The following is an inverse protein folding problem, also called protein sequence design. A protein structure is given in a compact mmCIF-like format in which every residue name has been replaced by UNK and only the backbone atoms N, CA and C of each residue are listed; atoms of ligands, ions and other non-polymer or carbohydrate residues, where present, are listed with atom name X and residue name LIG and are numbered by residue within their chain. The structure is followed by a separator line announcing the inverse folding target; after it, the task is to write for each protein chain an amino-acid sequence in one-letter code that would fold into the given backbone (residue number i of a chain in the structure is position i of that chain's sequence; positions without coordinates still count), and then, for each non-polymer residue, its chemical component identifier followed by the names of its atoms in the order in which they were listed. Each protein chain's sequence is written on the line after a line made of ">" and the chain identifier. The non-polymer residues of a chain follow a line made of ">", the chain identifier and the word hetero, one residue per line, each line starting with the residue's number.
data_IF_027958310954
#
_entry.id   IF_027958310954
#
_cell.length_a   1.000
_cell.length_b   1.000
_cell.length_c   1.000
_cell.angle_alpha   90.00
_cell.angle_beta   90.00
_cell.angle_gamma   90.00
#
_symmetry.space_group_name_H-M   'P 1'
#
loop_
_entity.id
_entity.type
_entity.pdbx_description
1 polymer ?
#
# COMPACT_ATOMS: atom_id res chain seq x y z
N UNK A 1 -4.24 18.16 43.39
CA UNK A 1 -5.29 17.71 42.66
C UNK A 1 -5.63 18.50 41.09
N UNK A 2 -5.47 19.64 40.75
CA UNK A 2 -5.65 19.90 39.13
C UNK A 2 -5.18 19.06 38.11
N UNK A 3 -3.57 18.81 38.37
CA UNK A 3 -3.01 18.02 37.54
C UNK A 3 -3.25 16.22 36.70
N UNK A 4 -3.87 16.09 38.30
CA UNK A 4 -4.37 14.25 38.01
C UNK A 4 -5.96 14.53 37.10
N UNK A 5 -6.73 15.49 37.63
CA UNK A 5 -8.12 15.68 36.84
C UNK A 5 -7.87 16.19 35.19
N UNK A 6 -6.45 16.96 34.95
CA UNK A 6 -6.25 17.07 33.62
C UNK A 6 -6.02 15.52 32.78
N UNK A 7 -5.04 15.01 33.72
CA UNK A 7 -4.94 13.45 32.86
C UNK A 7 -5.92 12.77 32.84
N UNK A 8 -6.86 12.26 33.83
CA UNK A 8 -8.05 11.48 33.52
C UNK A 8 -8.96 11.86 32.51
N UNK A 9 -9.20 13.42 32.29
CA UNK A 9 -9.89 13.47 31.02
C UNK A 9 -9.25 13.42 29.76
N UNK A 10 -8.06 13.86 29.70
CA UNK A 10 -6.80 13.15 28.48
C UNK A 10 -7.16 11.52 28.23
N UNK A 11 -7.14 10.93 28.80
CA UNK A 11 -6.76 9.42 28.79
C UNK A 11 -8.17 8.86 27.64
N UNK A 12 -8.93 8.91 28.00
CA UNK A 12 -10.34 9.15 26.97
C UNK A 12 -10.58 9.34 26.00
N UNK A 13 -10.28 10.38 25.72
CA UNK A 13 -9.96 10.83 24.24
C UNK A 13 -8.69 10.27 23.18
N UNK A 14 -7.64 10.52 23.83
CA UNK A 14 -5.95 9.61 23.51
C UNK A 14 -6.69 8.49 22.96
N UNK A 15 -7.24 7.62 24.03
CA UNK A 15 -7.34 5.79 24.02
C UNK A 15 -8.13 6.02 22.30
N UNK A 16 -9.37 6.72 22.33
CA UNK A 16 -10.59 6.88 20.84
C UNK A 16 -9.44 7.35 19.96
N UNK A 17 -8.73 8.13 19.85
CA UNK A 17 -8.11 8.98 18.57
C UNK A 17 -7.05 7.58 18.25
N UNK A 18 -6.57 6.93 19.05
CA UNK A 18 -5.79 5.69 18.47
C UNK A 18 -6.61 4.58 18.15
N UNK A 19 -8.05 4.17 18.78
CA UNK A 19 -8.85 3.19 17.90
C UNK A 19 -9.10 3.73 16.85
N UNK A 20 -9.69 5.13 16.52
CA UNK A 20 -9.82 5.37 15.35
C UNK A 20 -8.89 4.94 14.05
N UNK A 21 -6.78 5.86 14.58
CA UNK A 21 -6.22 5.84 13.60
C UNK A 21 -6.06 4.01 13.41
N UNK A 22 -5.78 2.79 14.04
CA UNK A 22 -5.88 1.62 13.70
C UNK A 22 -7.34 1.12 12.82
N UNK A 23 -8.19 1.96 12.99
CA UNK A 23 -9.51 1.91 12.13
C UNK A 23 -9.31 1.79 10.94
N UNK A 24 -9.10 3.15 10.67
CA UNK A 24 -8.45 3.72 9.15
C UNK A 24 -7.71 2.90 8.75
N UNK A 25 -6.21 2.81 9.29
CA UNK A 25 -5.03 1.94 8.59
C UNK A 25 -5.87 0.63 8.08
N UNK A 26 -6.43 -0.44 9.22
CA UNK A 26 -7.50 -1.40 8.34
C UNK A 26 -8.22 -1.10 6.89
N UNK A 27 -8.65 -0.35 7.26
CA UNK A 27 -9.85 -0.09 5.96
C UNK A 27 -9.06 0.81 4.61
N UNK A 28 -8.14 1.81 5.17
CA UNK A 28 -7.03 2.30 3.61
C UNK A 28 -6.11 1.35 3.10
N UNK A 29 -5.46 0.66 4.39
CA UNK A 29 -4.37 -0.43 3.75
C UNK A 29 -5.04 -1.14 2.50
N UNK A 30 -6.35 -2.11 2.58
CA UNK A 30 -6.61 -2.62 1.48
C UNK A 30 -7.14 -2.04 0.36
N UNK A 31 -7.89 -0.64 0.46
CA UNK A 31 -8.12 0.14 -0.58
C UNK A 31 -7.09 0.41 -1.28
N UNK A 32 -6.08 0.89 -0.64
CA UNK A 32 -4.65 1.54 -1.65
C UNK A 32 -3.91 0.33 -2.60
N UNK A 33 -4.15 -1.06 -2.08
CA UNK A 33 -4.27 -2.14 -3.19
C UNK A 33 -4.69 -2.32 -4.59
N UNK A 34 -5.64 -1.74 -4.36
CA UNK A 34 -6.65 -1.66 -6.01
C UNK A 34 -6.06 0.09 -6.58
N UNK A 35 -5.18 0.50 -6.33
CA UNK A 35 -4.76 2.07 -6.90
C UNK A 35 -3.61 1.32 -8.07
N UNK A 36 -3.75 0.41 -7.86
CA UNK A 36 -2.50 -0.12 -9.37
C UNK A 36 -1.46 0.67 -9.19
N UNK A 37 0.04 -0.22 -10.36
CA UNK A 37 1.52 0.17 -9.59
C UNK A 37 2.06 1.58 -10.39
N UNK A 38 0.77 2.38 -10.75
CA UNK A 38 1.15 3.93 -11.38
C UNK A 38 1.70 4.93 -9.94
N UNK A 39 0.76 4.81 -8.63
CA UNK A 39 1.03 5.24 -7.78
C UNK A 39 1.70 4.85 -6.34
N UNK A 40 2.52 5.82 -5.77
CA UNK A 40 3.02 4.95 -4.50
C UNK A 40 1.69 5.16 -3.31
N UNK A 41 1.67 3.66 -2.81
CA UNK A 41 0.52 3.63 -1.88
C UNK A 41 1.15 3.94 -0.93
N UNK A 42 2.61 3.80 0.08
CA UNK A 42 3.28 4.12 0.55
C UNK A 42 3.50 6.05 1.04
N UNK A 43 3.57 6.73 0.50
CA UNK A 43 2.57 8.05 0.52
C UNK A 43 1.85 8.37 1.06
N UNK A 44 0.34 7.65 0.72
CA UNK A 44 -0.55 8.03 1.59
C UNK A 44 -0.73 7.63 2.72
N UNK A 45 -0.40 6.39 2.90
CA UNK A 45 -0.11 5.64 4.44
C UNK A 45 0.50 6.74 5.11
N UNK A 46 1.62 6.81 4.57
CA UNK A 46 2.62 7.47 5.55
C UNK A 46 1.78 9.05 5.96
N UNK A 47 1.70 9.66 4.47
CA UNK A 47 0.83 11.10 5.08
C UNK A 47 -0.21 10.94 6.22
N UNK A 48 -1.35 9.77 6.29
CA UNK A 48 -2.05 9.43 6.87
C UNK A 48 -1.09 9.02 8.15
N UNK A 49 -0.13 8.54 8.77
CA UNK A 49 0.53 8.37 9.52
C UNK A 49 0.90 9.63 10.62
N UNK A 50 1.56 10.46 9.87
CA UNK A 50 1.87 11.80 10.04
C UNK A 50 0.92 12.51 10.81
N UNK A 51 -0.37 12.44 9.94
CA UNK A 51 -1.70 13.30 10.07
C UNK A 51 -1.93 12.95 11.96
N UNK A 52 -2.21 11.60 11.61
CA UNK A 52 -2.17 10.52 12.62
C UNK A 52 -1.57 11.05 14.48
N UNK A 53 -0.54 10.34 13.94
CA UNK A 53 0.60 11.22 14.72
C UNK A 53 0.95 11.96 15.50
N UNK A 54 0.75 13.54 14.41
CA UNK A 54 0.40 14.82 14.79
C UNK A 54 -0.88 15.22 15.86
N UNK A 55 -1.72 14.23 15.29
CA UNK A 55 -3.58 14.39 16.02
C UNK A 55 -2.91 13.85 17.19
N UNK A 56 -2.43 12.47 17.57
CA UNK A 56 -2.03 12.41 19.24
C UNK A 56 -1.00 12.83 20.02
N UNK A 57 -0.29 13.23 19.52
CA UNK A 57 0.81 13.84 20.05
C UNK A 57 0.67 15.17 20.55
N UNK A 58 -0.30 16.17 20.04
CA UNK A 58 -1.09 17.09 19.99
C UNK A 58 -1.14 17.27 21.85
N UNK A 59 -2.28 16.81 22.11
CA UNK A 59 -2.57 17.00 23.52
C UNK A 59 -1.74 16.37 24.40
N UNK A 60 -0.89 15.66 23.89
CA UNK A 60 0.32 15.01 24.75
C UNK A 60 1.58 16.04 24.87
N UNK A 61 1.62 16.96 24.33
CA UNK A 61 2.67 18.29 24.06
C UNK A 61 1.83 18.95 25.71
N UNK A 62 0.59 19.16 25.89
CA UNK A 62 -0.24 20.14 26.69
C UNK A 62 0.50 19.25 27.92
N UNK A 63 0.72 18.26 28.03
CA UNK A 63 1.01 17.33 29.28
C UNK A 63 2.75 18.00 29.85
N UNK A 64 3.33 18.13 28.97
CA UNK A 64 4.70 18.73 29.49
C UNK A 64 4.95 20.40 29.81
N UNK A 65 4.03 21.05 29.61
CA UNK A 65 4.04 22.12 30.52
C UNK A 65 3.50 21.86 32.16
N UNK A 66 3.07 20.56 32.33
CA UNK A 66 3.15 20.08 33.79
C UNK A 66 4.16 19.33 34.38
N UNK A 67 5.26 19.23 33.28
CA UNK A 67 6.04 18.33 34.22
C UNK A 67 7.63 19.34 34.34
N UNK A 68 7.77 19.02 35.65
CA UNK A 68 9.24 19.85 36.22
C UNK A 68 10.42 20.17 35.30
N UNK A 69 10.74 19.08 34.35
CA UNK A 69 11.67 19.12 33.61
C UNK A 69 11.46 18.45 32.08
N UNK A 70 10.94 19.40 31.56
CA UNK A 70 10.65 19.27 30.00
C UNK A 70 11.80 18.97 29.11
N UNK A 71 12.81 18.59 29.44
CA UNK A 71 14.41 17.73 28.78
C UNK A 71 14.43 16.41 28.90
N UNK A 72 13.60 15.46 30.01
CA UNK A 72 13.29 14.37 30.53
C UNK A 72 12.55 13.50 29.09
N UNK A 73 11.41 14.67 28.57
CA UNK A 73 10.17 14.59 27.68
C UNK A 73 10.52 14.16 26.39
N UNK A 74 11.51 15.24 25.65
CA UNK A 74 12.18 15.81 24.81
C UNK A 74 13.17 14.62 24.48
N UNK A 75 14.38 14.31 25.54
CA UNK A 75 15.73 13.27 25.07
C UNK A 75 14.51 12.13 24.83
N UNK A 76 13.14 11.21 25.62
CA UNK A 76 12.79 10.14 25.70
C UNK A 76 12.20 10.62 23.96
N UNK A 77 11.58 11.56 23.55
CA UNK A 77 11.00 11.89 22.36
C UNK A 77 12.41 11.05 21.33
N UNK A 78 13.02 11.46 21.35
CA UNK A 78 14.60 11.79 20.77
C UNK A 78 14.94 10.54 20.65
N UNK A 79 15.14 9.76 21.56
CA UNK A 79 15.47 8.35 22.23
C UNK A 79 14.56 7.06 21.41
N UNK A 80 13.42 7.29 21.26
CA UNK A 80 12.22 6.70 20.46
C UNK A 80 12.70 7.00 19.05
N UNK A 81 12.46 7.91 18.72
CA UNK A 81 13.19 8.29 17.36
C UNK A 81 14.46 7.70 16.60
N UNK A 82 15.05 7.65 17.14
CA UNK A 82 16.77 7.18 16.85
C UNK A 82 16.47 5.41 17.09
N UNK A 83 15.67 4.96 17.68
CA UNK A 83 15.56 3.80 17.88
C UNK A 83 14.53 3.07 16.81
N UNK A 84 13.18 4.12 16.20
CA UNK A 84 12.73 3.75 15.28
C UNK A 84 13.43 3.76 13.78
N UNK A 85 14.20 4.48 13.95
CA UNK A 85 15.32 5.17 12.66
C UNK A 85 16.12 3.99 12.38
N UNK A 86 16.66 3.83 13.87
CA UNK A 86 17.84 2.40 13.46
C UNK A 86 16.73 0.94 13.29
N UNK A 87 15.72 1.19 13.10
CA UNK A 87 14.99 -0.40 13.47
C UNK A 87 14.39 0.16 11.07
N UNK A 88 14.45 0.98 10.66
CA UNK A 88 13.68 1.10 9.74
C UNK A 88 15.33 0.71 8.69
N UNK A 89 16.45 0.72 9.02
CA UNK A 89 17.37 0.65 8.32
C UNK A 89 17.78 -1.08 8.55
N UNK A 90 17.31 -1.26 9.62
CA UNK A 90 17.58 -2.96 9.73
C UNK A 90 16.43 -3.73 8.79
N UNK A 91 16.67 -5.40 8.58
CA UNK A 91 15.94 -6.02 8.40
C UNK A 91 14.58 -6.69 9.49
N UNK A 92 15.08 -6.37 10.52
CA UNK A 92 14.13 -6.78 11.70
C UNK A 92 12.77 -5.59 11.48
N UNK A 93 13.00 -4.35 11.11
CA UNK A 93 11.74 -3.69 10.89
C UNK A 93 10.85 -3.86 9.60
N UNK A 94 11.35 -4.57 8.72
CA UNK A 94 10.78 -5.15 7.72
C UNK A 94 10.04 -6.29 7.45
N UNK A 95 8.74 -6.68 7.22
CA UNK A 95 7.94 -7.93 7.13
C UNK A 95 8.39 -8.30 5.98
N UNK A 96 9.06 -7.83 4.79
CA UNK A 96 9.68 -8.59 3.61
C UNK A 96 11.16 -8.93 3.93
N UNK A 97 11.34 -10.13 4.89
CA UNK A 97 12.55 -10.50 5.37
C UNK A 97 12.72 -11.70 3.98
N UNK A 98 14.20 -11.16 3.40
CA UNK A 98 14.61 -11.26 1.87
C UNK A 98 15.11 -13.18 2.45
N UNK A 99 14.94 -13.73 3.31
CA UNK A 99 15.45 -15.18 4.12
C UNK A 99 14.25 -16.02 2.99
N UNK A 100 15.57 -16.95 2.38
CA UNK A 100 14.63 -17.65 1.91
C UNK A 100 13.86 -19.09 2.40
N UNK A 101 14.41 -19.09 3.67
CA UNK A 101 13.70 -20.08 5.00
C UNK A 101 12.39 -19.31 5.31
N UNK A 102 11.85 -17.94 4.85
CA UNK A 102 10.66 -17.21 5.87
C UNK A 102 10.20 -16.14 4.65
N UNK A 103 9.65 -16.88 3.56
CA UNK A 103 9.64 -16.40 2.73
C UNK A 103 7.89 -15.65 2.83
N UNK A 104 8.29 -14.71 2.97
CA UNK A 104 6.32 -13.97 2.84
C UNK A 104 5.59 -13.73 1.82
N UNK A 105 4.79 -14.21 1.41
CA UNK A 105 3.61 -14.41 -0.01
C UNK A 105 3.45 -13.35 -0.48
N UNK A 106 4.11 -12.63 -1.69
CA UNK A 106 3.74 -11.77 -2.60
C UNK A 106 2.42 -12.12 -3.22
N UNK A 107 1.09 -11.19 -3.04
CA UNK A 107 -0.01 -11.48 -3.80
C UNK A 107 -0.38 -11.03 -5.32
N UNK A 108 -0.57 -11.94 -6.69
CA UNK A 108 -0.22 -11.47 -7.81
C UNK A 108 -1.88 -11.81 -8.15
N UNK A 109 -1.90 -10.94 -9.38
CA UNK A 109 -3.09 -11.35 -10.05
C UNK A 109 -2.57 -12.20 -11.42
N UNK A 110 -3.10 -12.96 -11.30
CA UNK A 110 -3.02 -14.05 -12.77
C UNK A 110 -4.11 -14.23 -13.57
N UNK A 111 -4.57 -14.25 -14.71
CA UNK A 111 -5.88 -14.77 -15.25
C UNK A 111 -5.55 -15.14 -16.58
N UNK A 112 -5.98 -16.14 -16.70
CA UNK A 112 -6.13 -17.14 -18.02
C UNK A 112 -7.26 -16.26 -18.86
N UNK A 113 -6.61 -16.13 -20.35
CA UNK A 113 -7.44 -15.15 -21.11
C UNK A 113 -7.60 -15.88 -22.38
N UNK A 114 -8.35 -15.88 -23.14
CA UNK A 114 -8.78 -16.48 -24.21
C UNK A 114 -9.88 -15.23 -25.10
N UNK A 115 -9.25 -14.80 -26.05
CA UNK A 115 -9.65 -13.43 -26.33
C UNK A 115 -10.04 -14.10 -28.18
N UNK A 116 -11.15 -13.72 -28.78
CA UNK A 116 -11.98 -13.56 -29.66
C UNK A 116 -12.24 -12.53 -30.55
N UNK A 117 -11.51 -11.99 -31.61
CA UNK A 117 -12.02 -10.34 -31.92
C UNK A 117 -12.42 -10.63 -33.52
N UNK A 118 -13.68 -10.22 -33.50
CA UNK A 118 -14.43 -9.99 -34.53
C UNK A 118 -14.30 -8.52 -35.13
N UNK A 119 -14.63 -9.31 -36.46
CA UNK A 119 -14.62 -7.60 -37.48
C UNK A 119 -16.16 -7.34 -37.74
N UNK A 120 -16.87 -6.26 -38.27
CA UNK A 120 -18.08 -5.62 -38.89
C UNK A 120 -18.60 -6.76 -39.63
N UNK A 121 -18.28 -7.49 -40.14
CA UNK A 121 -18.85 -8.59 -41.21
C UNK A 121 -19.28 -9.64 -40.04
N UNK A 122 -18.70 -10.22 -38.80
CA UNK A 122 -18.75 -11.14 -38.34
C UNK A 122 -17.65 -12.22 -38.14
N UNK A 123 -16.39 -11.81 -39.28
CA UNK A 123 -15.76 -12.76 -39.58
C UNK A 123 -14.42 -12.79 -37.77
N UNK A 124 -13.69 -13.68 -37.93
CA UNK A 124 -12.21 -13.85 -36.77
C UNK A 124 -11.11 -12.93 -37.54
N UNK A 125 -11.15 -12.07 -36.83
CA UNK A 125 -9.77 -11.26 -37.20
C UNK A 125 -8.98 -11.73 -36.69
N UNK A 126 -9.07 -12.21 -35.66
CA UNK A 126 -7.60 -12.76 -33.82
C UNK A 126 -8.34 -13.12 -32.94
N UNK A 127 -7.25 -13.95 -32.52
CA UNK A 127 -7.36 -15.39 -31.65
C UNK A 127 -6.73 -15.85 -30.76
N UNK A 128 -6.86 -15.40 -29.56
CA UNK A 128 -5.21 -15.27 -28.92
C UNK A 128 -5.89 -16.17 -27.40
N UNK A 129 -4.85 -17.05 -26.63
CA UNK A 129 -4.74 -17.56 -25.43
C UNK A 129 -3.68 -17.51 -24.62
N UNK A 130 -3.26 -17.16 -23.52
CA UNK A 130 -2.22 -16.79 -22.89
C UNK A 130 -2.88 -16.52 -21.34
N UNK A 131 -1.75 -15.91 -20.69
CA UNK A 131 -2.00 -16.22 -19.23
C UNK A 131 -1.67 -14.32 -18.92
N UNK A 132 -2.88 -13.00 -18.52
CA UNK A 132 -2.72 -11.88 -18.28
C UNK A 132 -2.03 -11.79 -17.01
N UNK A 133 -1.45 -11.03 -16.90
CA UNK A 133 -0.80 -10.94 -14.98
C UNK A 133 -1.02 -9.30 -15.15
N UNK A 134 -1.81 -9.02 -14.09
CA UNK A 134 -1.83 -7.56 -13.72
C UNK A 134 -0.65 -7.23 -12.50
N UNK A 135 -0.24 -6.23 -12.74
CA UNK A 135 0.58 -5.24 -11.58
C UNK A 135 0.20 -4.39 -10.75
N UNK A 136 -0.65 -4.87 -9.87
CA UNK A 136 -1.08 -4.21 -8.46
C UNK A 136 -0.05 -4.06 -7.58
N UNK A 137 1.42 -4.47 -7.56
CA UNK A 137 2.79 -3.97 -7.29
C UNK A 137 3.37 -3.47 -7.26
N UNK A 138 4.11 -2.02 -7.18
CA UNK A 138 4.96 -1.42 -7.74
C UNK A 138 6.50 -1.92 -8.04
N UNK A 139 6.66 -3.01 -7.71
CA UNK A 139 8.07 -3.33 -7.48
C UNK A 139 7.70 -4.97 -8.91
N UNK A 140 6.19 -5.10 -9.08
CA UNK A 140 6.12 -5.88 -10.20
C UNK A 140 5.76 -5.49 -11.48
N UNK A 141 6.26 -5.90 -12.58
CA UNK A 141 6.98 -7.21 -13.03
C UNK A 141 8.92 -7.42 -12.68
N UNK A 142 9.50 -6.18 -11.92
CA UNK A 142 10.89 -6.20 -12.03
C UNK A 142 10.92 -7.60 -10.95
N UNK A 143 10.74 -7.34 -10.14
CA UNK A 143 11.24 -8.97 -8.70
C UNK A 143 10.47 -10.02 -9.40
N UNK A 144 9.45 -9.90 -10.05
CA UNK A 144 9.08 -11.25 -10.37
C UNK A 144 10.06 -11.75 -11.77
N UNK A 145 10.02 -10.88 -12.46
CA UNK A 145 11.12 -11.52 -13.61
C UNK A 145 12.50 -12.43 -13.02
N UNK A 146 12.72 -12.35 -12.04
CA UNK A 146 14.34 -13.14 -11.38
C UNK A 146 13.54 -14.16 -10.78
N UNK A 147 12.02 -14.55 -11.02
CA UNK A 147 12.06 -16.01 -10.29
C UNK A 147 11.45 -16.46 -11.66
N UNK A 148 10.71 -16.31 -12.33
CA UNK A 148 9.79 -16.82 -12.69
C UNK A 148 10.02 -15.91 -14.89
N UNK A 149 10.84 -16.82 -15.60
CA UNK A 149 11.91 -16.68 -16.59
C UNK A 149 10.93 -16.16 -17.59
N UNK A 150 9.39 -16.76 -17.81
CA UNK A 150 8.09 -16.90 -18.51
C UNK A 150 7.97 -15.24 -19.03
N UNK A 151 7.71 -14.55 -17.93
CA UNK A 151 7.41 -13.08 -17.61
C UNK A 151 8.25 -12.42 -18.54
N UNK A 152 9.85 -12.82 -19.15
CA UNK A 152 10.45 -11.91 -19.99
C UNK A 152 10.09 -12.16 -21.40
N UNK A 153 8.72 -13.50 -21.75
CA UNK A 153 8.18 -13.00 -23.23
C UNK A 153 6.65 -12.37 -22.66
N UNK A 154 6.71 -11.65 -22.10
CA UNK A 154 5.76 -11.04 -21.76
C UNK A 154 5.05 -9.63 -22.20
N UNK A 155 4.35 -9.23 -23.35
CA UNK A 155 4.31 -8.32 -24.46
C UNK A 155 2.94 -7.02 -23.17
N UNK A 156 3.20 -5.94 -23.23
CA UNK A 156 2.16 -5.30 -22.44
C UNK A 156 1.39 -4.84 -23.56
N UNK A 157 0.06 -4.52 -23.17
CA UNK A 157 -1.09 -4.46 -23.67
C UNK A 157 -2.13 -3.03 -24.18
N UNK A 158 -0.75 -2.35 -23.75
CA UNK A 158 -1.05 -1.05 -24.31
C UNK A 158 -1.22 -0.26 -25.78
N UNK A 159 -1.02 -1.31 -26.53
CA UNK A 159 -1.22 -1.16 -27.87
C UNK A 159 -2.80 -1.76 -28.68
N UNK A 160 -3.26 -2.69 -27.61
CA UNK A 160 -4.45 -3.77 -27.70
C UNK A 160 -5.34 -2.25 -27.18
N UNK A 161 -4.93 -1.53 -25.68
CA UNK A 161 -5.92 -0.27 -25.62
C UNK A 161 -6.35 0.49 -26.24
N UNK A 162 -5.56 0.39 -27.49
CA UNK A 162 -5.91 2.33 -28.30
C UNK A 162 -7.19 1.40 -29.38
N UNK A 163 -6.78 -0.12 -29.93
CA UNK A 163 -7.16 -0.28 -30.80
C UNK A 163 -9.05 -1.10 -30.65
N UNK A 164 -8.82 -1.60 -29.04
CA UNK A 164 -10.12 -2.20 -28.74
C UNK A 164 -10.57 -1.41 -27.28
N UNK A 165 -11.40 -1.80 -27.25
CA UNK A 165 -12.61 -1.43 -26.13
C UNK A 165 -11.98 -2.25 -24.97
N UNK A 166 -11.46 -1.68 -23.91
CA UNK A 166 -10.97 -2.50 -22.51
C UNK A 166 -10.09 -3.33 -22.86
N UNK A 167 -8.82 -2.89 -23.40
CA UNK A 167 -7.68 -3.17 -24.14
C UNK A 167 -8.18 -4.78 -24.11
N UNK A 168 -9.82 -4.87 -24.95
CA UNK A 168 -10.04 -6.47 -25.68
C UNK A 168 -9.76 -7.74 -24.17
N UNK A 169 -9.93 -7.05 -22.79
CA UNK A 169 -9.63 -8.21 -21.75
C UNK A 169 -11.18 -8.28 -20.79
N UNK A 170 -11.19 -9.22 -20.26
CA UNK A 170 -12.48 -10.06 -19.52
C UNK A 170 -12.40 -9.72 -18.15
N UNK A 171 -12.14 -8.19 -18.01
CA UNK A 171 -11.91 -8.06 -16.75
C UNK A 171 -13.22 -7.59 -15.74
N UNK A 172 -13.19 -8.04 -14.64
CA UNK A 172 -14.56 -7.84 -13.65
C UNK A 172 -14.79 -7.03 -13.11
N UNK A 173 -13.94 -5.82 -12.88
CA UNK A 173 -14.36 -5.03 -11.93
C UNK A 173 -13.75 -3.71 -12.52
N UNK A 174 -14.27 -2.53 -12.66
CA UNK A 174 -13.80 -1.32 -13.81
C UNK A 174 -13.14 -0.36 -13.02
N UNK A 175 -12.36 -1.02 -11.64
CA UNK A 175 -11.13 -0.13 -11.04
C UNK A 175 -10.07 -1.13 -11.57
N UNK A 176 -10.17 -2.20 -12.34
CA UNK A 176 -9.76 -2.99 -13.10
C UNK A 176 -9.02 -2.34 -14.26
N UNK A 177 -10.16 -1.89 -15.44
CA UNK A 177 -9.94 -1.83 -16.25
C UNK A 177 -9.07 -0.11 -16.19
N UNK A 178 -9.17 0.76 -15.16
CA UNK A 178 -7.86 1.71 -14.91
C UNK A 178 -7.02 1.31 -15.28
N UNK A 179 -6.67 0.30 -14.13
CA UNK A 179 -5.24 -0.54 -14.13
C UNK A 179 -4.60 -1.01 -15.37
N UNK A 180 -5.44 -1.77 -16.04
CA UNK A 180 -4.86 -2.07 -17.68
C UNK A 180 -4.41 -1.00 -18.30
N UNK A 181 -5.09 0.39 -18.36
CA UNK A 181 -4.40 1.34 -19.04
C UNK A 181 -3.28 1.91 -18.72
N UNK A 182 -2.98 1.61 -17.91
CA UNK A 182 -1.66 2.34 -17.38
C UNK A 182 -0.43 1.44 -16.68
N UNK A 183 -0.72 0.07 -17.05
CA UNK A 183 0.14 -1.12 -16.71
C UNK A 183 0.98 -1.57 -18.00
#
# INVERSE_FOLDING_TARGET
>A
MWRVMYILFLVPPAMNLMYQSLTTFSLIIPMTGFIGSDKNPDLIIGLMVVTFTLLIVSPVTALTNLLRNVRCYFIFLGAIFILFLVLMFTPIGFPYSGDNDTCTPQRQWILHTSRTFYNETGATVEADAGFFFLNLDRNSPRILKRYVKDLNRAVPISDDCKNYPMCGMSVSHPGMVQIVYWS
#
